data_IF_690490082007
#
_entry.id   IF_690490082007
#
_cell.length_a   1.000
_cell.length_b   1.000
_cell.length_c   1.000
_cell.angle_alpha   90.00
_cell.angle_beta   90.00
_cell.angle_gamma   90.00
#
_symmetry.space_group_name_H-M   'P 1'
#
loop_
_entity.id
_entity.type
_entity.pdbx_description
1 polymer ?
#
# COMPACT_ATOMS: atom_id res chain seq x y z
N UNK A 1 -47.50 -36.41 -1.71
CA UNK A 1 -46.48 -35.68 -3.10
C UNK A 1 -45.63 -34.94 -2.41
N UNK A 2 -45.11 -34.60 -1.01
CA UNK A 2 -44.49 -33.98 -0.26
C UNK A 2 -42.85 -34.25 0.39
N UNK A 3 -42.66 -35.54 0.30
CA UNK A 3 -41.61 -36.42 0.92
C UNK A 3 -40.46 -36.60 -0.11
N UNK A 4 -40.97 -36.82 -1.44
CA UNK A 4 -39.82 -36.98 -2.38
C UNK A 4 -39.13 -35.43 -3.37
N UNK A 5 -39.86 -34.37 -2.66
CA UNK A 5 -39.30 -32.85 -3.14
C UNK A 5 -38.34 -32.79 -2.01
N UNK A 6 -38.78 -32.74 -0.39
CA UNK A 6 -37.61 -32.58 0.46
C UNK A 6 -36.24 -33.31 0.34
N UNK A 7 -36.41 -34.64 -0.02
CA UNK A 7 -35.12 -35.06 -0.29
C UNK A 7 -34.26 -34.67 -1.35
N UNK A 8 -34.82 -34.53 -2.22
CA UNK A 8 -34.35 -33.94 -3.41
C UNK A 8 -33.49 -32.17 -3.34
N UNK A 9 -33.95 -31.40 -2.02
CA UNK A 9 -33.88 -30.46 -1.43
C UNK A 9 -32.21 -31.01 -0.83
N UNK A 10 -32.41 -31.62 0.17
CA UNK A 10 -30.84 -32.06 0.81
C UNK A 10 -29.85 -32.33 -0.06
N UNK A 11 -30.23 -33.20 -1.11
CA UNK A 11 -28.99 -33.97 -1.57
C UNK A 11 -28.14 -32.80 -2.93
N UNK A 12 -28.76 -31.75 -3.32
CA UNK A 12 -28.09 -30.61 -3.75
C UNK A 12 -27.41 -29.48 -2.73
N UNK A 13 -27.87 -29.39 -2.09
CA UNK A 13 -27.38 -28.60 -0.37
C UNK A 13 -26.54 -29.06 -0.04
N UNK A 14 -26.39 -30.58 0.47
CA UNK A 14 -25.40 -31.06 1.10
C UNK A 14 -24.15 -31.69 0.63
N UNK A 15 -24.17 -31.97 -0.72
CA UNK A 15 -23.31 -31.98 -1.82
C UNK A 15 -23.45 -31.12 -2.77
N UNK A 16 -22.49 -29.69 -2.62
CA UNK A 16 -21.94 -28.51 -3.15
C UNK A 16 -20.62 -28.16 -2.80
N UNK A 17 -19.64 -28.78 -2.70
CA UNK A 17 -18.27 -28.49 -2.48
C UNK A 17 -17.74 -27.29 -2.47
N UNK A 18 -18.38 -26.57 -3.91
CA UNK A 18 -18.11 -25.27 -4.20
C UNK A 18 -18.54 -23.98 -3.87
N UNK A 19 -19.95 -24.84 -3.22
CA UNK A 19 -21.09 -23.51 -2.46
C UNK A 19 -20.07 -23.48 -0.70
N UNK A 20 -19.50 -24.72 -0.52
CA UNK A 20 -19.66 -24.56 1.02
C UNK A 20 -17.63 -23.97 0.82
N UNK A 21 -17.04 -24.20 0.04
CA UNK A 21 -15.50 -23.21 -0.15
C UNK A 21 -15.80 -22.05 -0.29
N UNK A 22 -17.14 -21.51 -0.68
CA UNK A 22 -17.49 -19.88 -1.21
C UNK A 22 -16.46 -19.61 -2.87
N UNK A 23 -15.86 -21.00 -3.07
CA UNK A 23 -14.77 -20.84 -4.50
C UNK A 23 -15.49 -19.50 -5.60
N UNK A 24 -16.76 -19.60 -5.49
CA UNK A 24 -16.73 -17.90 -6.26
C UNK A 24 -16.51 -16.92 -5.36
N UNK A 25 -16.74 -16.99 -4.26
CA UNK A 25 -16.18 -15.46 -3.56
C UNK A 25 -14.99 -15.31 -3.72
N UNK A 26 -14.41 -16.27 -3.98
CA UNK A 26 -12.72 -16.37 -3.09
C UNK A 26 -11.97 -16.31 -4.42
N UNK A 27 -12.51 -16.90 -5.41
CA UNK A 27 -12.30 -16.46 -7.06
C UNK A 27 -12.43 -14.65 -7.69
N UNK A 28 -13.63 -14.18 -6.81
CA UNK A 28 -14.13 -13.06 -7.36
C UNK A 28 -13.21 -12.06 -6.37
N UNK A 29 -12.68 -12.38 -5.47
CA UNK A 29 -11.95 -11.71 -4.06
C UNK A 29 -10.21 -11.74 -4.56
N UNK A 30 -9.79 -13.26 -5.08
CA UNK A 30 -8.34 -13.37 -5.45
C UNK A 30 -8.10 -12.26 -6.98
N UNK A 31 -9.37 -12.21 -7.68
CA UNK A 31 -9.50 -11.36 -8.77
C UNK A 31 -9.02 -9.98 -8.50
N UNK A 32 -10.13 -9.66 -7.64
CA UNK A 32 -9.70 -8.02 -7.05
C UNK A 32 -8.34 -7.55 -6.81
N UNK A 33 -8.09 -8.98 -5.66
CA UNK A 33 -6.52 -8.37 -4.89
C UNK A 33 -5.72 -8.55 -6.03
N UNK A 34 -5.20 -9.27 -7.39
CA UNK A 34 -4.90 -9.22 -8.25
C UNK A 34 -4.76 -8.31 -8.69
N UNK A 35 -6.09 -7.07 -9.16
CA UNK A 35 -6.40 -6.11 -9.95
C UNK A 35 -5.49 -5.02 -9.00
N UNK A 36 -5.68 -4.86 -8.19
CA UNK A 36 -5.30 -4.33 -7.41
C UNK A 36 -3.46 -3.84 -7.26
N UNK A 37 -3.11 -5.32 -7.11
CA UNK A 37 -1.40 -5.47 -7.32
C UNK A 37 -1.16 -5.06 -8.54
N UNK A 38 -1.93 -5.57 -9.89
CA UNK A 38 -1.52 -5.28 -10.72
C UNK A 38 -1.71 -3.71 -11.13
N UNK A 39 -2.50 -2.87 -10.48
CA UNK A 39 -2.15 -1.72 -10.70
C UNK A 39 -1.31 -1.02 -9.88
N UNK A 40 -1.17 -1.17 -8.99
CA UNK A 40 0.03 -0.89 -7.49
C UNK A 40 1.11 -0.99 -8.23
N UNK A 41 1.53 -1.90 -8.75
CA UNK A 41 2.55 -2.01 -9.72
C UNK A 41 2.86 -1.90 -11.37
N UNK A 42 1.47 -1.53 -11.37
CA UNK A 42 2.29 -1.16 -13.26
C UNK A 42 2.18 0.36 -13.25
N UNK A 43 3.63 0.86 -13.72
CA UNK A 43 3.69 2.37 -13.59
C UNK A 43 2.57 3.22 -14.55
N UNK A 44 1.95 4.23 -14.08
CA UNK A 44 1.09 4.66 -15.17
C UNK A 44 1.87 4.72 -16.11
N UNK A 45 1.56 5.09 -17.80
CA UNK A 45 2.13 5.62 -18.87
C UNK A 45 2.94 6.99 -18.72
N UNK A 46 4.16 6.89 -19.18
CA UNK A 46 4.37 8.18 -19.01
C UNK A 46 4.01 8.91 -20.12
N UNK A 47 3.31 9.86 -19.23
CA UNK A 47 2.04 10.98 -20.83
C UNK A 47 3.47 11.77 -21.11
N UNK A 48 4.31 12.47 -20.49
CA UNK A 48 5.57 13.40 -20.90
C UNK A 48 6.34 13.29 -20.08
N UNK A 49 7.52 12.97 -20.48
CA UNK A 49 9.33 13.09 -20.28
C UNK A 49 9.20 14.43 -19.73
N UNK A 50 8.70 15.38 -18.59
CA UNK A 50 8.79 16.61 -18.42
C UNK A 50 10.33 16.43 -17.49
N UNK A 51 11.14 17.52 -17.80
CA UNK A 51 12.11 17.81 -16.65
C UNK A 51 11.55 18.60 -15.64
N UNK A 52 12.53 18.52 -14.40
CA UNK A 52 12.39 19.30 -13.23
C UNK A 52 12.18 20.73 -13.31
N UNK A 53 12.51 21.60 -14.29
CA UNK A 53 12.07 23.32 -14.11
C UNK A 53 11.02 23.12 -14.94
N UNK A 54 10.55 22.66 -16.01
CA UNK A 54 9.61 22.56 -16.96
C UNK A 54 8.27 22.27 -16.17
N UNK A 55 8.45 21.32 -14.96
CA UNK A 55 7.19 21.20 -14.00
C UNK A 55 7.13 22.34 -12.88
N UNK A 56 8.43 22.66 -12.50
CA UNK A 56 8.28 23.73 -11.87
C UNK A 56 7.59 25.07 -12.33
N UNK A 57 8.22 25.32 -13.58
CA UNK A 57 7.61 26.46 -14.52
C UNK A 57 5.91 26.40 -14.63
N UNK A 58 5.65 24.94 -15.01
CA UNK A 58 3.95 24.81 -15.09
C UNK A 58 3.33 24.78 -13.80
N UNK A 59 3.92 24.86 -12.76
CA UNK A 59 3.14 24.60 -11.64
C UNK A 59 3.51 26.11 -10.62
N UNK A 60 4.39 26.80 -11.66
CA UNK A 60 4.67 28.40 -10.94
C UNK A 60 5.49 28.14 -9.45
N UNK A 61 5.80 27.06 -9.18
CA UNK A 61 6.46 26.77 -7.59
C UNK A 61 7.55 28.15 -7.34
N UNK A 62 7.59 28.69 -6.32
CA UNK A 62 8.83 28.90 -6.13
C UNK A 62 9.78 28.49 -5.63
N UNK A 63 11.21 28.21 -5.63
CA UNK A 63 12.28 27.61 -4.99
C UNK A 63 11.90 27.78 -3.47
N UNK A 64 11.48 28.79 -2.82
CA UNK A 64 11.23 28.96 -1.54
C UNK A 64 10.35 27.50 -0.85
N UNK A 65 9.36 27.56 -1.68
CA UNK A 65 7.36 26.91 -1.20
C UNK A 65 8.93 25.33 -1.54
N UNK A 66 9.44 25.26 -2.55
CA UNK A 66 9.64 23.77 -3.03
C UNK A 66 11.00 23.44 -1.85
N UNK A 67 11.37 24.32 -1.20
CA UNK A 67 12.51 23.96 0.14
C UNK A 67 11.35 23.31 1.40
N UNK A 68 10.38 24.80 1.37
CA UNK A 68 9.51 24.71 2.73
C UNK A 68 8.98 23.08 2.31
N UNK A 69 8.48 22.34 0.85
CA UNK A 69 7.55 21.51 0.94
C UNK A 69 9.02 20.52 1.48
N UNK A 70 9.50 20.13 0.67
CA UNK A 70 10.74 18.96 0.77
C UNK A 70 10.87 18.81 2.80
N UNK A 71 11.26 19.63 3.58
CA UNK A 71 10.81 19.66 4.73
C UNK A 71 9.92 19.49 5.47
N UNK A 72 8.31 19.35 5.19
CA UNK A 72 7.73 18.98 5.37
C UNK A 72 7.30 17.24 4.94
N UNK A 73 7.53 17.15 4.06
CA UNK A 73 7.81 15.75 3.89
C UNK A 73 8.62 15.33 4.37
N UNK A 74 9.68 15.67 4.90
CA UNK A 74 10.82 15.03 5.75
C UNK A 74 10.44 14.64 7.36
N UNK A 75 9.06 15.79 7.44
CA UNK A 75 8.52 15.85 8.98
C UNK A 75 7.57 14.25 8.70
N UNK A 76 6.66 14.68 7.75
CA UNK A 76 5.78 13.52 7.58
C UNK A 76 5.83 12.14 7.72
N UNK A 77 7.27 11.81 7.05
CA UNK A 77 8.03 10.62 6.94
C UNK A 77 8.45 10.54 8.30
N UNK A 78 8.73 11.15 8.99
CA UNK A 78 9.49 11.16 10.39
C UNK A 78 8.39 10.57 11.18
N UNK A 79 6.59 11.16 10.92
CA UNK A 79 6.01 11.52 11.74
C UNK A 79 5.33 9.94 11.78
N UNK A 80 5.05 9.66 10.52
CA UNK A 80 4.68 8.05 9.83
C UNK A 80 5.48 6.90 10.94
N UNK A 81 6.80 7.61 10.58
CA UNK A 81 7.97 6.10 10.71
C UNK A 81 7.74 6.23 12.50
N UNK A 82 7.40 6.68 13.54
CA UNK A 82 7.30 7.12 15.12
C UNK A 82 5.75 6.48 14.94
N UNK A 83 4.74 6.79 14.67
CA UNK A 83 3.60 6.43 14.52
C UNK A 83 3.43 4.86 14.56
N UNK A 84 4.06 4.37 12.97
CA UNK A 84 4.13 2.48 12.41
C UNK A 84 4.83 1.98 13.45
N UNK A 85 6.11 2.66 14.18
CA UNK A 85 7.14 1.73 15.22
C UNK A 85 6.10 1.54 16.95
N UNK A 86 5.31 2.78 17.28
CA UNK A 86 4.71 2.74 18.23
C UNK A 86 3.59 1.97 18.15
N UNK A 87 3.04 1.88 16.88
CA UNK A 87 1.95 0.81 16.88
C UNK A 87 2.30 -1.06 16.49
N UNK A 88 3.69 -0.71 16.23
CA UNK A 88 3.95 -2.06 15.86
C UNK A 88 4.50 -2.67 17.82
N UNK A 89 5.21 -2.02 18.37
CA UNK A 89 5.43 -2.09 19.56
C UNK A 89 4.59 -2.39 20.44
N UNK A 90 3.05 -1.77 20.13
CA UNK A 90 1.83 -2.45 20.65
C UNK A 90 1.22 -3.59 20.47
N UNK A 91 1.35 -3.95 18.82
CA UNK A 91 0.98 -4.95 18.26
C UNK A 91 1.75 -6.21 19.41
N UNK A 92 3.26 -6.14 19.27
CA UNK A 92 4.34 -7.25 19.87
C UNK A 92 3.77 -7.70 21.90
N UNK A 93 3.50 -5.97 21.99
CA UNK A 93 2.81 -5.60 23.75
C UNK A 93 1.33 -6.83 23.52
N UNK A 94 0.36 -6.80 22.80
CA UNK A 94 -0.82 -7.32 22.45
C UNK A 94 -0.61 -8.89 22.47
N UNK A 95 0.07 -9.38 21.62
CA UNK A 95 0.75 -10.76 21.36
C UNK A 95 1.16 -11.49 22.50
N UNK A 96 2.48 -10.85 23.20
CA UNK A 96 2.63 -11.54 24.62
C UNK A 96 2.27 -11.61 25.17
N UNK A 97 1.41 -10.44 26.29
CA UNK A 97 0.25 -10.19 27.17
C UNK A 97 -0.53 -10.97 26.98
N UNK A 98 -1.60 -10.56 25.93
CA UNK A 98 -2.88 -10.91 25.98
C UNK A 98 -3.29 -12.35 24.83
N UNK A 99 -1.40 -13.08 24.16
CA UNK A 99 -2.22 -14.02 22.80
C UNK A 99 -3.27 -14.02 22.21
N UNK A 100 -3.55 -12.52 21.92
CA UNK A 100 -4.45 -11.95 20.46
C UNK A 100 -3.63 -12.07 19.07
N UNK A 101 -3.95 -13.31 18.49
CA UNK A 101 -2.97 -13.45 17.63
C UNK A 101 -3.70 -12.11 16.28
N UNK A 102 -5.07 -12.46 16.14
CA UNK A 102 -5.93 -11.60 15.67
C UNK A 102 -5.87 -9.66 15.59
N UNK A 103 -5.47 -9.55 17.29
CA UNK A 103 -5.12 -8.21 17.26
C UNK A 103 -3.90 -7.54 16.83
N UNK A 104 -2.79 -8.55 16.94
CA UNK A 104 -1.83 -8.36 16.64
C UNK A 104 -1.99 -8.24 14.98
N UNK A 105 -2.63 -9.39 13.96
CA UNK A 105 -1.97 -9.31 12.90
C UNK A 105 -3.03 -8.12 12.08
N UNK A 106 -3.93 -7.67 13.02
CA UNK A 106 -4.56 -6.01 12.32
C UNK A 106 -3.69 -5.01 12.80
N UNK A 107 -3.25 -5.22 14.15
CA UNK A 107 -2.11 -3.68 14.22
C UNK A 107 -0.93 -3.97 13.43
N UNK A 108 -0.24 -5.05 12.77
CA UNK A 108 0.71 -5.59 12.07
C UNK A 108 0.45 -4.84 10.58
N UNK A 109 -0.72 -4.85 10.08
CA UNK A 109 -1.45 -4.24 9.22
C UNK A 109 -1.63 -2.87 8.92
N UNK A 110 -1.78 -2.49 10.16
CA UNK A 110 -2.27 -0.36 10.17
C UNK A 110 -0.63 -0.45 10.75
N UNK A 111 0.05 -0.59 10.93
CA UNK A 111 1.68 -1.01 10.79
C UNK A 111 2.02 -0.68 9.88
N UNK A 112 2.25 -1.70 8.99
CA UNK A 112 2.42 -1.30 7.36
C UNK A 112 1.93 -0.27 6.66
N UNK A 113 0.95 -0.11 6.51
CA UNK A 113 -0.17 1.14 6.03
C UNK A 113 0.57 2.80 6.61
N UNK A 114 1.11 2.53 7.85
CA UNK A 114 1.89 3.76 8.18
C UNK A 114 3.27 4.00 7.50
N UNK A 115 4.38 3.01 8.02
CA UNK A 115 5.52 2.79 7.06
C UNK A 115 5.16 2.69 5.00
N UNK A 116 4.13 1.97 4.77
CA UNK A 116 4.38 2.28 3.68
C UNK A 116 3.88 4.51 3.53
N UNK A 117 3.37 4.33 3.61
CA UNK A 117 3.12 6.25 4.32
C UNK A 117 4.71 7.16 4.07
N UNK A 118 5.27 6.71 5.24
CA UNK A 118 6.81 7.01 5.21
C UNK A 118 7.30 6.96 4.21
N UNK A 119 7.27 5.67 3.79
CA UNK A 119 8.58 5.47 2.45
C UNK A 119 7.61 6.37 1.27
N UNK A 120 6.34 6.56 1.03
CA UNK A 120 6.03 7.70 -0.20
C UNK A 120 6.39 8.97 0.38
N UNK A 121 6.14 9.14 1.47
CA UNK A 121 6.62 10.34 1.59
C UNK A 121 8.09 10.97 1.84
N UNK A 122 9.23 10.07 1.95
CA UNK A 122 10.61 10.30 2.41
C UNK A 122 11.22 10.10 1.03
N UNK A 123 10.40 9.62 -0.01
CA UNK A 123 10.79 9.38 -1.70
C UNK A 123 10.34 10.35 -2.05
N UNK A 124 9.68 11.26 -1.80
CA UNK A 124 9.12 12.48 -2.58
C UNK A 124 9.91 13.77 -1.95
N UNK A 125 10.53 13.33 -0.50
CA UNK A 125 11.56 14.60 -0.42
C UNK A 125 12.89 14.22 -1.09
N UNK A 126 12.96 12.82 -1.18
CA UNK A 126 14.02 12.12 -2.26
C UNK A 126 14.53 12.73 -3.52
N UNK A 127 13.35 12.83 -4.19
CA UNK A 127 12.97 13.35 -5.97
C UNK A 127 13.12 15.07 -5.84
N UNK A 128 12.87 15.41 -4.55
CA UNK A 128 12.78 17.03 -4.44
C UNK A 128 14.19 17.48 -4.30
N UNK A 129 14.58 16.81 -3.42
CA UNK A 129 16.13 17.10 -3.48
C UNK A 129 16.93 16.56 -4.16
N UNK A 130 16.95 15.97 -5.18
CA UNK A 130 17.68 15.61 -6.55
C UNK A 130 17.30 15.80 -7.54
N UNK A 131 15.95 17.10 -7.77
CA UNK A 131 15.77 17.19 -8.58
C UNK A 131 15.39 16.73 -9.95
N UNK A 132 14.90 15.31 -9.79
CA UNK A 132 14.83 14.78 -10.90
C UNK A 132 13.14 13.57 -10.57
N UNK A 133 12.55 14.16 -11.53
CA UNK A 133 11.17 13.17 -11.85
C UNK A 133 11.53 11.95 -12.42
N UNK A 134 10.73 10.70 -11.93
CA UNK A 134 10.85 9.50 -12.11
C UNK A 134 12.01 9.06 -11.71
N UNK A 135 12.84 9.01 -10.19
CA UNK A 135 13.60 8.04 -10.22
C UNK A 135 13.17 6.69 -9.57
N UNK A 136 14.51 6.09 -9.50
CA UNK A 136 13.74 4.14 -10.04
C UNK A 136 14.17 4.28 -7.80
N UNK A 137 13.29 3.06 -7.56
CA UNK A 137 13.65 2.27 -6.14
C UNK A 137 14.90 1.77 -5.81
N UNK A 138 15.98 1.59 -7.35
CA UNK A 138 17.38 1.24 -7.27
C UNK A 138 18.23 2.55 -6.57
N UNK A 139 17.63 3.71 -7.20
CA UNK A 139 18.26 4.84 -7.06
C UNK A 139 18.12 5.12 -5.53
N UNK A 140 16.87 5.40 -5.17
CA UNK A 140 16.60 5.62 -3.37
C UNK A 140 17.00 4.74 -2.60
N UNK A 141 17.29 3.76 -2.86
CA UNK A 141 17.62 2.91 -1.90
C UNK A 141 19.41 3.08 -1.60
N UNK A 142 20.12 3.41 -3.02
CA UNK A 142 21.29 3.69 -3.00
C UNK A 142 21.56 4.96 -2.33
N UNK A 143 20.86 5.98 -1.96
CA UNK A 143 20.62 7.19 -1.54
C UNK A 143 21.63 8.16 -2.48
N UNK A 144 21.77 7.92 -3.77
CA UNK A 144 22.40 8.69 -4.57
C UNK A 144 21.54 8.84 -5.95
N UNK A 145 21.13 9.51 -6.67
CA UNK A 145 21.02 9.23 -8.39
C UNK A 145 22.21 8.78 -9.11
N UNK A 146 21.90 7.72 -10.25
CA UNK A 146 22.73 7.29 -10.71
C UNK A 146 22.80 8.51 -11.70
N UNK A 147 24.18 9.03 -12.06
CA UNK A 147 24.42 9.74 -13.39
C UNK A 147 23.90 9.11 -14.96
N UNK A 148 23.24 9.67 -15.77
CA UNK A 148 23.07 9.87 -16.71
C UNK A 148 24.30 10.37 -17.32
#
# INVERSE_FOLDING_TARGET
>A
MAVRQAFKISRKTFFNPRAWFGYDSLKEDNKTIWVLLAELFSPPGVVREETFEEAMQRLNLSEKDLQLTARNYYLYALFFVVLGSSVLVYAFYLMIQYRLFWAWLLAMSIASLFYANAFRYHFWFFQIKHRKLGCTFAEWRAGKPLRE
#
